data_IF_846836731439
#
_entry.id   IF_846836731439
#
_cell.length_a   1.000
_cell.length_b   1.000
_cell.length_c   1.000
_cell.angle_alpha   90.00
_cell.angle_beta   90.00
_cell.angle_gamma   90.00
#
_symmetry.space_group_name_H-M   'P 1'
#
loop_
_entity.id
_entity.type
_entity.pdbx_description
1 polymer ?
#
# COMPACT_ATOMS: atom_id res chain seq x y z
N UNK A 1 20.71 68.24 -16.25
CA UNK A 1 20.68 67.60 -14.94
C UNK A 1 19.49 66.63 -14.69
N UNK A 2 19.66 65.20 -15.28
CA UNK A 2 20.02 64.18 -14.48
C UNK A 2 19.14 64.51 -13.11
N UNK A 3 18.06 62.79 -13.55
CA UNK A 3 17.82 61.81 -12.60
C UNK A 3 16.07 61.22 -12.58
N UNK A 4 16.77 59.87 -13.16
CA UNK A 4 16.15 58.79 -12.96
C UNK A 4 16.32 58.28 -11.19
N UNK A 5 15.57 57.24 -10.54
CA UNK A 5 13.86 56.55 -10.81
C UNK A 5 13.16 57.05 -9.70
N UNK A 6 11.97 56.39 -9.68
CA UNK A 6 11.87 55.18 -8.56
C UNK A 6 10.20 54.83 -8.28
N UNK A 7 10.21 53.67 -9.18
CA UNK A 7 8.70 52.97 -8.87
C UNK A 7 8.83 52.23 -7.40
N UNK A 8 7.85 52.48 -6.51
CA UNK A 8 7.61 52.44 -4.94
C UNK A 8 8.02 50.99 -5.51
N UNK A 9 9.17 49.80 -4.87
CA UNK A 9 9.06 48.77 -3.88
C UNK A 9 8.84 48.56 -2.54
N UNK A 10 8.12 48.19 -2.33
CA UNK A 10 8.06 46.98 -0.65
C UNK A 10 6.80 46.81 -0.47
N UNK A 11 6.59 45.68 -0.51
CA UNK A 11 7.10 44.12 0.00
C UNK A 11 6.74 42.66 0.13
N UNK A 12 7.39 42.21 -0.99
CA UNK A 12 7.68 40.70 -1.18
C UNK A 12 7.92 39.66 0.33
N UNK A 13 7.53 39.19 0.83
CA UNK A 13 8.68 38.23 2.14
C UNK A 13 6.65 37.31 2.62
N UNK A 14 6.63 36.36 2.87
CA UNK A 14 7.80 34.64 2.98
C UNK A 14 6.95 33.56 2.76
N UNK A 15 7.12 32.68 1.40
CA UNK A 15 7.65 31.66 1.91
C UNK A 15 7.50 30.30 2.59
N UNK A 16 6.84 29.49 1.58
CA UNK A 16 6.50 28.07 2.30
C UNK A 16 6.52 26.70 1.37
N UNK A 17 7.53 26.10 1.46
CA UNK A 17 7.52 25.11 0.69
C UNK A 17 6.43 23.99 0.63
N UNK A 18 5.53 23.60 0.53
CA UNK A 18 4.74 22.62 0.23
C UNK A 18 5.15 21.58 -0.39
N UNK A 19 6.38 20.96 0.14
CA UNK A 19 6.53 19.43 -0.50
C UNK A 19 5.80 18.50 -1.06
N UNK A 20 6.11 17.85 -2.00
CA UNK A 20 5.77 16.84 -2.53
C UNK A 20 5.52 15.88 -1.71
N UNK A 21 3.91 15.60 -1.31
CA UNK A 21 3.56 14.50 -0.61
C UNK A 21 2.74 13.27 -1.24
N UNK A 22 3.74 12.53 -1.58
CA UNK A 22 2.74 11.52 -1.49
C UNK A 22 3.44 9.96 -2.03
N UNK A 23 4.86 10.42 -2.01
CA UNK A 23 5.81 8.93 -2.20
C UNK A 23 6.97 8.35 -1.33
N UNK A 24 6.33 8.61 0.20
CA UNK A 24 7.23 8.26 1.05
C UNK A 24 6.41 7.07 1.86
N UNK A 25 5.70 6.40 1.28
CA UNK A 25 4.84 5.79 1.86
C UNK A 25 5.54 4.02 2.29
N UNK A 26 6.22 3.78 2.24
CA UNK A 26 7.17 2.33 1.69
C UNK A 26 7.83 2.45 2.97
N UNK A 27 9.14 2.90 2.89
CA UNK A 27 10.04 2.83 4.05
C UNK A 27 9.78 2.67 5.54
N UNK A 28 9.00 3.93 5.57
CA UNK A 28 8.36 4.22 6.62
C UNK A 28 6.72 3.06 7.12
N UNK A 29 6.14 2.17 6.39
CA UNK A 29 5.56 1.63 6.80
C UNK A 29 6.03 0.13 7.42
N UNK A 30 7.42 -0.62 6.39
CA UNK A 30 8.15 -1.80 6.66
C UNK A 30 9.01 -1.14 7.63
N UNK A 31 8.93 -0.10 8.24
CA UNK A 31 10.05 -0.08 8.88
C UNK A 31 8.68 0.42 10.76
N UNK A 32 7.94 1.32 10.43
CA UNK A 32 6.61 1.00 11.40
C UNK A 32 6.60 -0.15 12.51
N UNK A 33 6.40 -1.15 11.23
CA UNK A 33 6.00 -2.88 11.54
C UNK A 33 6.76 -3.48 12.50
N UNK A 34 8.30 -3.27 12.51
CA UNK A 34 9.82 -3.71 13.12
C UNK A 34 9.43 -2.66 14.41
N UNK A 35 8.83 -1.16 14.59
CA UNK A 35 9.25 -0.42 15.98
C UNK A 35 7.62 -0.48 16.88
N UNK A 36 6.63 -0.76 16.28
CA UNK A 36 5.80 -1.03 17.07
C UNK A 36 5.64 -2.24 17.97
N UNK A 37 5.95 -2.93 17.82
CA UNK A 37 6.17 -4.48 18.98
C UNK A 37 5.65 -3.96 20.53
N UNK A 38 5.45 -2.86 20.81
CA UNK A 38 4.70 -2.00 22.01
C UNK A 38 3.77 -1.99 21.93
N UNK A 39 3.33 -3.39 22.94
CA UNK A 39 1.82 -3.46 22.92
C UNK A 39 1.06 -3.76 22.00
N UNK A 40 0.89 -4.69 21.50
CA UNK A 40 -0.23 -4.83 20.16
C UNK A 40 -1.49 -4.74 20.72
N UNK A 41 -2.65 -3.70 20.77
CA UNK A 41 -3.83 -3.85 21.35
C UNK A 41 -4.25 -4.85 20.64
N UNK A 42 -5.05 -5.95 21.14
CA UNK A 42 -5.94 -7.09 20.82
C UNK A 42 -6.77 -6.89 20.26
N UNK A 43 -7.43 -5.53 19.31
CA UNK A 43 -8.31 -4.98 18.79
C UNK A 43 -7.42 -4.60 17.43
N UNK A 44 -6.00 -4.72 17.12
CA UNK A 44 -5.07 -4.17 16.58
C UNK A 44 -5.59 -5.09 15.10
N UNK A 45 -5.55 -4.66 14.03
CA UNK A 45 -5.56 -5.27 12.55
C UNK A 45 -4.31 -6.61 12.68
N UNK A 46 -4.68 -7.64 12.42
CA UNK A 46 -3.52 -8.75 12.38
C UNK A 46 -4.12 -10.09 10.85
N UNK A 47 -3.00 -10.20 10.08
CA UNK A 47 -3.32 -10.86 9.05
C UNK A 47 -3.12 -12.46 9.88
N UNK A 48 -4.65 -13.02 9.69
CA UNK A 48 -4.63 -14.13 9.80
C UNK A 48 -3.78 -15.54 8.82
N UNK A 49 -4.24 -14.84 7.52
CA UNK A 49 -3.58 -16.06 6.65
C UNK A 49 -3.64 -15.22 5.27
N UNK A 50 -2.48 -15.58 4.31
CA UNK A 50 -2.37 -14.64 3.55
C UNK A 50 -1.65 -16.23 2.49
N UNK A 51 -1.44 -16.17 1.15
CA UNK A 51 -0.74 -16.58 0.14
C UNK A 51 0.49 -16.67 0.32
N UNK A 52 0.80 -18.27 -0.17
CA UNK A 52 2.35 -18.53 -0.01
C UNK A 52 3.49 -17.20 0.10
N UNK A 53 4.46 -17.01 0.36
CA UNK A 53 5.85 -16.09 0.48
C UNK A 53 6.08 -16.36 -1.04
N UNK A 54 6.40 -16.83 -1.79
CA UNK A 54 6.58 -17.35 -3.22
C UNK A 54 5.52 -17.93 -3.94
N UNK A 55 5.04 -17.36 -4.44
CA UNK A 55 3.83 -17.71 -6.00
C UNK A 55 4.02 -17.70 -7.15
N UNK A 56 4.37 -18.48 -7.78
CA UNK A 56 4.77 -18.97 -9.11
C UNK A 56 3.31 -18.78 -10.14
N UNK A 57 3.68 -17.72 -11.13
CA UNK A 57 2.30 -17.63 -12.41
C UNK A 57 3.07 -17.99 -13.34
N UNK A 58 1.97 -18.72 -14.58
CA UNK A 58 2.04 -18.55 -15.78
C UNK A 58 2.02 -17.32 -16.91
N UNK A 59 2.92 -16.65 -17.32
CA UNK A 59 2.03 -15.81 -18.75
C UNK A 59 1.13 -16.02 -19.42
N UNK A 60 -0.09 -15.21 -19.17
CA UNK A 60 -1.35 -15.15 -19.83
C UNK A 60 -2.23 -15.92 -19.41
N UNK A 61 -1.99 -16.08 -18.14
CA UNK A 61 -2.89 -16.89 -17.07
C UNK A 61 -3.03 -16.19 -16.15
N UNK A 62 -3.98 -16.00 -14.81
CA UNK A 62 -4.40 -15.71 -13.64
C UNK A 62 -3.03 -15.75 -12.98
N UNK A 63 -2.46 -14.40 -11.99
CA UNK A 63 -2.05 -14.41 -11.03
C UNK A 63 -2.84 -14.09 -9.70
N UNK A 64 -3.16 -14.68 -8.39
CA UNK A 64 -4.50 -14.72 -7.44
C UNK A 64 -3.31 -14.82 -6.63
N UNK A 65 -3.11 -13.70 -5.63
CA UNK A 65 -3.16 -13.53 -4.45
C UNK A 65 -4.05 -13.61 -3.17
N UNK A 66 -4.17 -13.89 -2.02
CA UNK A 66 -5.16 -13.72 -1.32
C UNK A 66 -4.40 -13.24 -0.04
N UNK A 67 -5.86 -12.47 0.69
CA UNK A 67 -4.91 -12.12 2.55
C UNK A 67 -6.56 -12.09 3.20
N UNK A 68 -6.32 -12.35 4.35
CA UNK A 68 -7.47 -12.76 5.24
C UNK A 68 -6.96 -11.99 6.79
N UNK A 69 -8.09 -10.84 7.24
CA UNK A 69 -7.38 -10.25 7.98
C UNK A 69 -8.32 -10.05 9.09
N UNK A 70 -7.80 -9.89 10.26
CA UNK A 70 -8.86 -9.66 12.01
C UNK A 70 -8.51 -8.50 12.49
N UNK A 71 -9.54 -8.37 12.89
CA UNK A 71 -9.31 -7.01 13.90
C UNK A 71 -10.86 -6.19 14.29
N UNK A 72 -10.86 -5.54 15.93
CA UNK A 72 -12.21 -4.93 16.07
C UNK A 72 -11.83 -3.51 16.19
N UNK A 73 -12.25 -2.38 15.78
CA UNK A 73 -12.90 -3.13 14.28
C UNK A 73 -12.03 -3.36 13.46
N UNK A 74 -13.03 -4.20 12.20
CA UNK A 74 -12.73 -4.62 11.42
C UNK A 74 -11.71 -4.42 10.20
N UNK A 75 -10.70 -4.94 9.90
CA UNK A 75 -9.79 -3.96 9.13
C UNK A 75 -9.80 -3.63 7.89
N UNK A 76 -9.69 -3.13 7.22
CA UNK A 76 -9.06 -2.77 5.57
C UNK A 76 -7.98 -3.28 5.11
N UNK A 77 -7.96 -3.87 3.81
CA UNK A 77 -7.00 -4.27 3.30
C UNK A 77 -6.60 -3.35 1.74
N UNK A 78 -5.84 -2.92 1.44
CA UNK A 78 -4.91 -2.40 0.80
C UNK A 78 -3.35 -3.38 -0.08
N UNK A 79 -3.77 -3.85 -1.29
CA UNK A 79 -2.07 -4.62 -1.95
C UNK A 79 -1.33 -3.15 -2.57
N UNK A 80 -0.23 -3.45 -2.66
CA UNK A 80 1.03 -2.98 -2.76
C UNK A 80 1.70 -4.02 -3.63
N UNK A 81 2.18 -3.02 -5.16
CA UNK A 81 3.51 -3.99 -5.71
C UNK A 81 4.88 -2.74 -6.03
N UNK A 82 5.83 -3.55 -5.20
CA UNK A 82 7.18 -2.53 -4.92
C UNK A 82 7.05 -1.75 -3.95
N UNK A 83 6.53 -1.27 -3.32
CA UNK A 83 5.93 -0.08 -2.98
C UNK A 83 4.83 0.89 -3.06
N UNK A 84 4.27 0.63 -4.33
CA UNK A 84 3.21 1.39 -4.68
C UNK A 84 2.02 1.13 -4.70
N UNK A 85 1.16 1.34 -3.88
CA UNK A 85 -0.30 1.68 -4.23
C UNK A 85 -0.73 0.56 -5.40
N UNK A 86 -1.52 -0.25 -5.41
CA UNK A 86 -2.27 -0.92 -6.63
C UNK A 86 -3.55 -0.42 -6.71
N UNK A 87 -3.85 0.05 -7.81
CA UNK A 87 -4.98 0.89 -8.27
C UNK A 87 -5.54 -0.50 -9.46
N UNK A 88 -7.32 -0.25 -9.27
CA UNK A 88 -7.91 -1.19 -10.31
C UNK A 88 -7.48 -0.40 -11.57
N UNK A 89 -7.01 -1.91 -12.49
CA UNK A 89 -6.67 -1.36 -13.99
C UNK A 89 -7.48 -2.31 -15.00
N UNK A 90 -7.23 -2.29 -15.82
CA UNK A 90 -8.15 -3.62 -17.11
C UNK A 90 -7.35 -5.19 -16.88
N UNK A 91 -6.16 -5.31 -16.25
CA UNK A 91 -5.97 -6.74 -16.09
C UNK A 91 -5.94 -6.76 -14.77
N UNK A 92 -6.18 -5.95 -13.92
CA UNK A 92 -6.30 -5.92 -12.05
C UNK A 92 -7.27 -5.94 -11.39
N UNK A 93 -7.83 -6.89 -11.08
CA UNK A 93 -8.99 -7.38 -10.01
C UNK A 93 -9.32 -7.27 -8.72
N UNK A 94 -9.70 -6.63 -8.11
CA UNK A 94 -9.89 -6.98 -6.38
C UNK A 94 -11.34 -7.12 -5.74
N UNK A 95 -10.67 -8.01 -4.88
CA UNK A 95 -12.45 -8.49 -4.47
C UNK A 95 -12.29 -8.49 -2.82
N UNK A 96 -13.30 -8.02 -2.41
CA UNK A 96 -12.91 -8.11 -0.94
C UNK A 96 -14.97 -8.52 -0.17
N UNK A 97 -14.62 -9.61 0.61
CA UNK A 97 -15.76 -10.24 1.11
C UNK A 97 -15.63 -9.88 2.47
N UNK A 98 -15.96 -9.02 3.31
CA UNK A 98 -16.41 -9.51 4.73
C UNK A 98 -16.98 -10.85 5.18
N UNK A 99 -16.30 -11.22 5.96
CA UNK A 99 -16.54 -12.61 6.57
C UNK A 99 -17.44 -12.52 8.00
N UNK A 100 -17.06 -12.15 8.77
CA UNK A 100 -17.91 -11.43 10.25
C UNK A 100 -17.47 -10.02 10.57
N UNK A 101 -17.91 -9.24 11.70
CA UNK A 101 -18.14 -7.99 12.53
C UNK A 101 -16.24 -8.00 12.46
N UNK A 102 -15.82 -8.66 12.39
CA UNK A 102 -14.05 -8.16 12.87
C UNK A 102 -13.59 -8.99 11.51
N UNK A 103 -13.46 -9.87 10.67
CA UNK A 103 -13.23 -10.13 9.66
C UNK A 103 -13.16 -9.70 8.17
N UNK A 104 -12.25 -9.86 7.42
CA UNK A 104 -12.27 -9.94 6.08
C UNK A 104 -11.10 -10.48 5.58
N UNK A 105 -11.77 -10.83 3.76
CA UNK A 105 -10.83 -11.62 2.99
C UNK A 105 -10.66 -10.53 1.96
N UNK A 106 -9.67 -10.78 1.15
CA UNK A 106 -9.61 -10.22 0.33
C UNK A 106 -8.66 -10.63 -0.80
N UNK A 107 -9.17 -10.75 -2.23
CA UNK A 107 -8.10 -11.35 -3.48
C UNK A 107 -7.61 -10.04 -4.58
N UNK A 108 -6.51 -10.50 -4.57
CA UNK A 108 -6.06 -9.36 -5.90
C UNK A 108 -5.98 -10.64 -7.02
N UNK A 109 -6.04 -10.06 -7.77
CA UNK A 109 -6.43 -10.80 -9.19
C UNK A 109 -5.42 -9.89 -10.25
N UNK A 110 -4.50 -10.82 -11.22
CA UNK A 110 -3.65 -10.45 -12.56
C UNK A 110 -4.17 -11.01 -13.45
N UNK A 111 -5.30 -10.62 -14.26
CA UNK A 111 -5.66 -11.66 -15.37
C UNK A 111 -5.75 -10.72 -16.93
N UNK A 112 -4.94 -11.43 -17.86
CA UNK A 112 -4.00 -11.63 -17.77
C UNK A 112 -2.67 -11.63 -17.31
N UNK A 113 -1.83 -12.30 -16.73
CA UNK A 113 -0.57 -12.28 -16.23
C UNK A 113 0.57 -11.80 -17.03
N UNK A 114 1.35 -11.09 -17.14
CA UNK A 114 2.25 -10.47 -17.68
C UNK A 114 4.16 -9.95 -17.17
N UNK A 115 5.05 -10.37 -17.85
CA UNK A 115 6.33 -10.03 -17.48
C UNK A 115 6.50 -9.15 -16.55
N UNK A 116 5.98 -8.33 -16.49
CA UNK A 116 5.80 -7.04 -15.37
C UNK A 116 4.90 -6.91 -13.89
N UNK A 117 4.23 -8.38 -14.01
CA UNK A 117 3.70 -8.79 -12.86
C UNK A 117 4.62 -9.24 -11.89
N UNK A 118 5.65 -9.67 -12.14
CA UNK A 118 6.74 -10.24 -11.44
C UNK A 118 7.53 -9.07 -10.34
N UNK A 119 7.46 -9.46 -9.10
CA UNK A 119 7.83 -8.40 -7.69
C UNK A 119 7.78 -9.17 -6.78
N UNK A 120 7.70 -7.84 -6.10
CA UNK A 120 7.13 -8.05 -4.14
C UNK A 120 5.78 -7.48 -4.30
N UNK A 121 5.07 -8.33 -3.60
CA UNK A 121 3.43 -7.92 -3.84
C UNK A 121 3.41 -7.71 -1.95
N UNK A 122 2.55 -6.71 -1.49
CA UNK A 122 2.28 -6.66 0.16
C UNK A 122 0.64 -6.63 0.34
N UNK A 123 0.21 -7.48 1.42
CA UNK A 123 -1.02 -6.83 1.66
C UNK A 123 -1.03 -6.36 2.98
N UNK A 124 -1.93 -5.18 3.00
CA UNK A 124 -1.53 -3.92 3.94
C UNK A 124 -3.33 -3.78 4.68
N UNK A 125 -3.44 -4.85 6.08
CA UNK A 125 -4.04 -4.12 7.02
C UNK A 125 -3.84 -3.48 7.82
N UNK A 126 -5.22 -2.87 7.66
CA UNK A 126 -5.16 -1.57 8.78
C UNK A 126 -6.49 -1.33 9.69
N UNK A 127 -6.44 -1.04 10.74
CA UNK A 127 -7.65 -0.55 11.24
C UNK A 127 -7.17 0.62 12.22
N UNK A 128 -8.28 1.26 13.31
CA UNK A 128 -7.09 2.36 14.01
C UNK A 128 -6.37 1.71 15.15
N UNK A 129 -6.50 0.96 15.68
CA UNK A 129 -5.55 0.44 16.53
C UNK A 129 -4.33 -0.40 16.16
N UNK A 130 -4.00 -0.17 14.65
CA UNK A 130 -2.54 -0.45 14.38
C UNK A 130 -2.72 -1.23 12.40
N UNK A 131 -1.59 -0.90 12.31
CA UNK A 131 -1.24 -1.91 10.86
C UNK A 131 -0.42 -3.40 10.64
N UNK A 132 -0.65 -3.77 9.98
CA UNK A 132 -0.07 -5.54 9.81
C UNK A 132 0.13 -5.64 8.63
N UNK A 133 1.04 -5.71 7.37
CA UNK A 133 1.42 -6.04 6.23
C UNK A 133 2.03 -7.60 6.08
N UNK A 134 2.19 -8.29 5.26
CA UNK A 134 2.41 -9.84 5.05
C UNK A 134 2.92 -9.13 3.38
N UNK A 135 4.08 -9.72 2.94
CA UNK A 135 4.60 -9.82 1.95
C UNK A 135 4.70 -11.10 0.90
N UNK A 136 4.18 -10.65 -0.38
CA UNK A 136 4.47 -12.12 -1.51
C UNK A 136 5.63 -11.82 -2.40
N UNK A 137 6.57 -12.89 -2.72
CA UNK A 137 6.65 -12.84 -3.82
C UNK A 137 6.28 -13.52 -5.29
N UNK A 138 6.24 -12.86 -6.16
CA UNK A 138 5.49 -13.21 -7.31
C UNK A 138 6.83 -13.46 -8.66
N UNK A 139 6.64 -14.48 -8.74
CA UNK A 139 7.63 -15.00 -10.10
C UNK A 139 7.16 -16.04 -11.14
N UNK A 140 7.42 -15.41 -12.00
CA UNK A 140 6.78 -16.17 -13.32
C UNK A 140 7.79 -17.51 -13.70
N UNK A 141 7.01 -18.84 -14.02
CA UNK A 141 8.24 -19.56 -14.72
C UNK A 141 7.38 -20.19 -16.18
N UNK A 142 8.57 -20.64 -16.81
CA UNK A 142 8.43 -20.82 -18.00
C UNK A 142 7.67 -22.53 -18.50
#
# INVERSE_FOLDING_TARGET
LVCVPLLESRGGRRGGKGKGKSNLQFAQVAEFSLIHTTLADNRSAHIVTGSHFSQMFRLGYKLVLICKAKGTPRPTIKWYKEGAEMQPKNNVHYYEKPMNENMIWSKLEVDPATMGDQGVYACVANNEYGVMAKNFKAEYGY
#
